data_IF_313962006193
#
_entry.id   IF_313962006193
#
_cell.length_a   1.000
_cell.length_b   1.000
_cell.length_c   1.000
_cell.angle_alpha   90.00
_cell.angle_beta   90.00
_cell.angle_gamma   90.00
#
_symmetry.space_group_name_H-M   'P 1'
#
loop_
_entity.id
_entity.type
_entity.pdbx_description
1 polymer ?
#
# COMPACT_ATOMS: atom_id res chain seq x y z
N UNK A 1 -19.75 -37.73 -7.54
CA UNK A 1 -19.12 -37.45 -7.27
C UNK A 1 -19.08 -35.34 -7.64
N UNK A 2 -18.89 -34.48 -6.57
CA UNK A 2 -19.08 -33.24 -6.77
C UNK A 2 -17.35 -32.95 -7.14
N UNK A 3 -17.83 -31.61 -7.87
CA UNK A 3 -16.35 -31.35 -8.69
C UNK A 3 -16.49 -29.14 -7.83
N UNK A 4 -15.09 -29.92 -6.53
CA UNK A 4 -14.39 -28.18 -6.21
C UNK A 4 -15.29 -26.98 -6.18
N UNK A 5 -15.92 -26.86 -4.80
CA UNK A 5 -15.94 -25.63 -4.47
C UNK A 5 -14.90 -25.00 -4.08
N UNK A 6 -14.71 -23.64 -4.68
CA UNK A 6 -13.94 -22.81 -4.81
C UNK A 6 -14.41 -22.19 -3.72
N UNK A 7 -13.77 -21.79 -2.40
CA UNK A 7 -14.06 -21.02 -1.49
C UNK A 7 -13.48 -19.80 -1.76
N UNK A 8 -14.20 -18.55 -1.95
CA UNK A 8 -13.86 -17.47 -2.11
C UNK A 8 -13.24 -16.47 -0.66
N UNK A 9 -12.48 -16.85 -0.19
CA UNK A 9 -12.55 -16.06 1.14
C UNK A 9 -12.32 -14.32 0.96
N UNK A 10 -13.55 -13.87 0.81
CA UNK A 10 -13.59 -12.28 0.99
C UNK A 10 -13.08 -11.93 2.34
N UNK A 11 -11.47 -11.72 2.66
CA UNK A 11 -10.80 -11.19 3.17
C UNK A 11 -11.44 -9.66 3.81
N UNK A 12 -12.35 -9.77 4.63
CA UNK A 12 -13.25 -8.30 4.89
C UNK A 12 -12.19 -7.86 6.44
N UNK A 13 -11.19 -7.21 5.70
CA UNK A 13 -10.55 -6.58 6.61
C UNK A 13 -10.84 -4.56 6.82
N UNK A 14 -11.66 -4.61 7.75
CA UNK A 14 -11.82 -3.33 8.34
C UNK A 14 -10.67 -2.39 8.54
N UNK A 15 -10.01 -1.51 7.88
CA UNK A 15 -9.11 -0.74 7.81
C UNK A 15 -9.60 1.17 7.71
N UNK A 16 -9.03 1.94 8.62
CA UNK A 16 -9.08 3.09 8.75
C UNK A 16 -8.23 4.12 7.91
N UNK A 17 -7.19 3.38 7.37
CA UNK A 17 -5.89 3.98 6.80
C UNK A 17 -5.32 2.83 5.80
N UNK A 18 -4.38 3.34 4.99
CA UNK A 18 -3.57 2.50 4.30
C UNK A 18 -2.25 3.06 4.24
N UNK A 19 -1.45 2.58 4.69
CA UNK A 19 0.00 3.06 4.31
C UNK A 19 0.85 2.83 3.24
N UNK A 20 0.96 3.10 2.63
CA UNK A 20 2.07 3.14 1.20
C UNK A 20 4.08 3.40 1.39
N UNK A 21 3.87 2.06 1.18
CA UNK A 21 5.78 2.40 1.28
C UNK A 21 6.01 2.10 -0.14
N UNK A 22 6.61 3.28 -0.83
CA UNK A 22 7.21 3.08 -2.34
C UNK A 22 8.89 2.60 -2.54
N UNK A 23 9.25 1.98 -2.79
CA UNK A 23 10.19 2.10 -3.37
C UNK A 23 10.57 2.31 -4.88
N UNK A 24 10.89 3.49 -5.20
CA UNK A 24 11.12 3.95 -6.50
C UNK A 24 12.21 3.71 -7.04
N UNK A 25 12.68 3.74 -8.57
CA UNK A 25 14.23 3.58 -9.11
C UNK A 25 14.68 4.97 -8.97
N UNK A 26 15.53 5.20 -8.22
CA UNK A 26 16.90 6.58 -8.33
C UNK A 26 16.07 7.79 -9.81
N UNK A 27 15.88 6.59 -11.08
CA UNK A 27 16.01 7.51 -12.65
C UNK A 27 14.27 7.91 -12.78
N UNK A 28 13.30 7.75 -11.94
CA UNK A 28 12.53 7.71 -12.00
C UNK A 28 12.00 9.06 -11.92
N UNK A 29 10.87 9.54 -12.91
CA UNK A 29 10.60 10.99 -13.15
C UNK A 29 9.65 11.18 -11.85
N UNK A 30 9.64 12.21 -11.38
CA UNK A 30 8.85 12.73 -9.70
C UNK A 30 7.35 12.50 -10.41
N UNK A 31 7.10 12.82 -11.40
CA UNK A 31 5.73 12.66 -11.58
C UNK A 31 5.13 11.40 -12.43
N UNK A 32 5.49 9.87 -11.97
CA UNK A 32 5.34 8.34 -11.97
C UNK A 32 4.88 9.06 -10.24
N UNK A 33 6.08 8.97 -9.44
CA UNK A 33 6.04 9.47 -8.14
C UNK A 33 4.01 10.00 -7.71
N UNK A 34 3.71 10.69 -8.14
CA UNK A 34 2.81 12.15 -8.28
C UNK A 34 1.27 11.42 -8.87
N UNK A 35 1.58 10.64 -9.34
CA UNK A 35 0.60 10.15 -10.36
C UNK A 35 0.21 8.92 -9.32
N UNK A 36 1.25 8.08 -8.99
CA UNK A 36 0.49 6.76 -8.28
C UNK A 36 0.23 7.37 -6.86
N UNK A 37 0.61 8.39 -6.36
CA UNK A 37 0.31 9.18 -4.81
C UNK A 37 -1.47 9.50 -5.19
N UNK A 38 -1.99 10.10 -6.15
CA UNK A 38 -2.62 10.79 -6.35
C UNK A 38 -3.72 9.86 -6.36
N UNK A 39 -3.90 8.35 -7.49
CA UNK A 39 -4.60 7.34 -8.00
C UNK A 39 -5.09 6.95 -6.38
N UNK A 40 -3.68 7.02 -5.72
CA UNK A 40 -4.48 5.78 -3.79
C UNK A 40 -4.67 6.60 -3.80
N UNK A 41 -4.70 8.20 -3.47
CA UNK A 41 -5.33 9.11 -2.40
C UNK A 41 -7.13 9.04 -2.99
N UNK A 42 -7.10 9.09 -4.43
CA UNK A 42 -9.11 9.35 -4.99
C UNK A 42 -9.23 7.82 -4.53
N UNK A 43 -8.96 6.95 -4.74
CA UNK A 43 -9.35 5.36 -4.06
C UNK A 43 -9.83 5.47 -2.43
N UNK A 44 -9.03 5.97 -1.59
CA UNK A 44 -8.87 5.69 -0.14
C UNK A 44 -10.01 6.99 0.16
N UNK A 45 -9.93 8.11 -0.36
CA UNK A 45 -10.92 9.30 -0.56
C UNK A 45 -12.58 8.83 -0.12
N UNK A 46 -12.76 7.60 -1.92
CA UNK A 46 -13.85 7.23 -1.96
C UNK A 46 -14.78 6.83 -1.14
N UNK A 47 -13.90 5.76 0.14
CA UNK A 47 -13.88 5.30 1.40
C UNK A 47 -13.93 5.87 2.68
N UNK A 48 -13.76 6.93 2.74
CA UNK A 48 -13.18 7.77 4.03
C UNK A 48 -11.96 7.08 4.79
N UNK A 49 -11.17 6.13 3.86
CA UNK A 49 -9.78 5.49 4.33
C UNK A 49 -8.80 6.77 3.82
N UNK A 50 -8.05 6.99 4.97
CA UNK A 50 -6.49 8.01 4.97
C UNK A 50 -5.43 7.18 4.31
N UNK A 51 -5.15 7.39 3.34
CA UNK A 51 -3.78 7.56 2.77
C UNK A 51 -2.28 8.62 3.01
N UNK A 52 -1.37 7.61 3.79
CA UNK A 52 -0.38 8.02 4.41
C UNK A 52 1.19 7.11 2.99
N UNK A 53 2.03 7.85 2.32
CA UNK A 53 3.29 7.72 2.05
C UNK A 53 4.56 7.88 2.24
N UNK A 54 5.19 6.88 2.24
CA UNK A 54 6.74 6.72 2.74
C UNK A 54 7.21 6.86 1.50
N UNK A 55 8.79 7.14 1.62
CA UNK A 55 9.43 6.42 0.39
C UNK A 55 10.94 6.88 1.16
N UNK A 56 11.35 5.42 1.31
CA UNK A 56 13.09 5.17 2.09
C UNK A 56 14.02 5.48 0.73
N UNK A 57 14.68 6.13 1.60
CA UNK A 57 16.54 6.46 0.82
C UNK A 57 16.65 5.44 0.12
N UNK A 58 16.84 4.21 1.18
CA UNK A 58 17.40 3.35 0.59
C UNK A 58 16.77 1.83 0.95
N UNK A 59 17.28 0.53 0.98
CA UNK A 59 17.00 -0.91 1.12
C UNK A 59 17.18 -0.67 2.65
N UNK A 60 17.78 -0.55 3.36
CA UNK A 60 17.90 -0.71 4.86
C UNK A 60 16.55 -0.18 5.72
N UNK A 61 16.32 1.35 5.53
CA UNK A 61 15.35 1.89 5.56
C UNK A 61 14.38 1.91 5.19
N UNK A 62 13.82 0.83 3.92
CA UNK A 62 12.61 -0.11 3.94
C UNK A 62 12.08 -0.80 4.45
N UNK A 63 13.44 -1.85 4.89
CA UNK A 63 12.81 -2.69 6.21
C UNK A 63 12.60 -2.56 7.64
N UNK A 64 13.41 -1.37 8.08
CA UNK A 64 13.81 -0.93 9.40
C UNK A 64 12.28 -0.07 8.97
N UNK A 65 11.36 0.55 8.40
CA UNK A 65 9.94 0.95 8.04
C UNK A 65 9.12 0.14 8.31
N UNK A 66 8.71 -1.31 7.37
CA UNK A 66 7.89 -2.45 8.07
C UNK A 66 8.09 -2.60 8.61
N UNK A 67 9.49 -2.94 9.91
CA UNK A 67 9.64 -3.33 10.78
C UNK A 67 8.37 -2.48 12.10
N UNK A 68 8.84 -1.39 11.98
CA UNK A 68 7.97 -0.59 12.85
C UNK A 68 6.51 -0.33 12.51
N UNK A 69 6.26 -0.66 11.23
CA UNK A 69 5.02 -0.63 11.06
C UNK A 69 3.95 -2.07 11.56
N UNK A 70 4.90 -3.08 11.45
CA UNK A 70 4.27 -3.91 11.74
C UNK A 70 3.86 -4.51 13.26
N UNK A 71 5.30 -4.02 13.92
CA UNK A 71 5.08 -4.25 15.59
C UNK A 71 4.10 -2.64 16.39
N UNK A 72 4.10 -1.80 15.69
CA UNK A 72 3.20 -0.66 16.13
C UNK A 72 1.43 -1.06 16.38
#
# INVERSE_FOLDING_TARGET
MNRDQDYLIKVNLEYNALIVVQSLPIEEPQTGQKLYEDIIARFCGRDGILAYFKIPDNRHDFFSLLKELVEA
#
